data_IF_164798579985
#
_entry.id   IF_164798579985
#
_cell.length_a   1.000
_cell.length_b   1.000
_cell.length_c   1.000
_cell.angle_alpha   90.00
_cell.angle_beta   90.00
_cell.angle_gamma   90.00
#
_symmetry.space_group_name_H-M   'P 1'
#
loop_
_entity.id
_entity.type
_entity.pdbx_description
1 polymer ?
#
# COMPACT_ATOMS: atom_id res chain seq x y z
N UNK A 1 2.70 -2.12 -24.97
CA UNK A 1 2.12 -1.88 -23.62
C UNK A 1 2.41 -2.94 -22.84
N UNK A 2 2.52 -1.90 -21.28
CA UNK A 2 2.46 -2.70 -20.39
C UNK A 2 1.46 -3.61 -19.84
N UNK A 3 0.94 -4.65 -19.43
CA UNK A 3 -0.10 -5.11 -18.99
C UNK A 3 -0.82 -5.20 -17.47
N UNK A 4 -0.84 -4.40 -17.15
CA UNK A 4 -1.81 -4.48 -15.52
C UNK A 4 -2.74 -5.60 -15.28
N UNK A 5 -2.41 -6.14 -14.45
CA UNK A 5 -3.57 -7.10 -13.94
C UNK A 5 -3.73 -6.23 -12.78
N UNK A 6 -4.82 -6.38 -12.39
CA UNK A 6 -5.53 -6.48 -10.67
C UNK A 6 -5.70 -7.14 -10.26
N UNK A 7 -5.56 -7.41 -9.14
CA UNK A 7 -5.66 -9.12 -7.84
C UNK A 7 -5.98 -8.51 -6.69
N UNK A 8 -6.49 -9.58 -5.50
CA UNK A 8 -6.66 -9.69 -4.59
C UNK A 8 -5.11 -9.53 -3.94
N UNK A 9 -5.50 -8.00 -2.59
CA UNK A 9 -4.17 -7.83 -2.04
C UNK A 9 -4.35 -9.29 -1.07
N UNK A 10 -2.41 -9.33 -1.13
CA UNK A 10 -2.13 -10.81 -0.32
C UNK A 10 -1.03 -9.96 1.20
N UNK A 11 -0.88 -10.93 2.12
CA UNK A 11 0.05 -10.73 2.68
C UNK A 11 1.45 -10.32 2.31
N UNK A 12 1.77 -11.23 1.12
CA UNK A 12 2.75 -10.79 0.02
C UNK A 12 3.42 -9.26 -0.70
N UNK A 13 2.24 -8.93 -0.48
CA UNK A 13 2.51 -7.31 -0.93
C UNK A 13 2.27 -6.30 0.13
N UNK A 14 2.89 -6.44 1.12
CA UNK A 14 2.40 -5.98 2.33
C UNK A 14 3.54 -4.90 2.35
N UNK A 15 4.78 -5.41 2.03
CA UNK A 15 6.02 -4.18 1.39
C UNK A 15 6.02 -3.13 0.85
N UNK A 16 5.93 -3.89 -0.62
CA UNK A 16 5.51 -3.12 -1.73
C UNK A 16 4.04 -1.67 -1.40
N UNK A 17 2.97 -2.44 -1.26
CA UNK A 17 2.01 -1.38 -0.86
C UNK A 17 2.79 -0.15 0.14
N UNK A 18 3.09 -0.76 1.30
CA UNK A 18 3.96 0.39 2.35
C UNK A 18 4.33 1.04 2.01
N UNK A 19 5.31 0.66 0.85
CA UNK A 19 6.30 1.63 0.66
C UNK A 19 5.38 2.67 -0.92
N UNK A 20 4.76 2.28 -0.97
CA UNK A 20 3.59 3.30 -2.27
C UNK A 20 2.93 4.46 -0.90
N UNK A 21 2.35 3.80 -0.19
CA UNK A 21 1.32 4.43 0.93
C UNK A 21 2.36 5.29 1.72
N UNK A 22 3.49 5.28 2.05
CA UNK A 22 4.46 5.82 2.87
C UNK A 22 5.16 7.08 1.84
N UNK A 23 5.40 7.09 0.65
CA UNK A 23 5.75 8.16 -0.32
C UNK A 23 3.85 8.83 -0.93
N UNK A 24 3.24 8.09 -1.22
CA UNK A 24 2.05 8.78 -1.47
C UNK A 24 1.99 10.05 -0.16
N UNK A 25 2.20 9.44 0.98
CA UNK A 25 2.05 10.41 1.94
C UNK A 25 2.82 11.38 2.11
N UNK A 26 4.13 11.04 1.65
CA UNK A 26 4.98 12.18 1.77
C UNK A 26 4.77 13.36 1.03
N UNK A 27 3.95 12.92 0.15
CA UNK A 27 3.83 14.19 -1.33
C UNK A 27 2.55 14.79 -0.88
N UNK A 28 1.33 14.25 -0.36
CA UNK A 28 -0.12 14.57 0.13
C UNK A 28 0.57 15.51 1.65
N UNK A 29 1.67 15.52 2.19
CA UNK A 29 1.79 16.53 3.04
C UNK A 29 2.65 17.40 2.94
N UNK A 30 2.79 17.62 1.67
CA UNK A 30 3.34 18.85 1.39
C UNK A 30 2.37 19.84 0.86
N UNK A 31 1.45 19.18 0.06
CA UNK A 31 -0.21 20.20 -0.01
C UNK A 31 -0.69 20.36 1.03
N UNK A 32 -0.89 19.30 1.94
CA UNK A 32 -1.50 19.12 3.61
C UNK A 32 -0.48 18.78 4.23
N UNK A 33 -0.26 19.75 5.10
CA UNK A 33 0.69 19.40 6.19
C UNK A 33 0.28 19.08 7.75
N UNK A 34 -0.77 18.95 7.55
CA UNK A 34 -2.03 18.99 8.88
C UNK A 34 -2.26 17.20 9.02
N UNK A 35 -1.49 16.43 7.41
CA UNK A 35 -1.59 15.28 8.11
C UNK A 35 -1.03 14.29 8.81
N UNK A 36 -1.16 13.15 9.22
CA UNK A 36 -0.33 12.66 10.78
C UNK A 36 0.96 12.26 9.67
N UNK A 37 2.46 12.26 10.86
CA UNK A 37 3.24 12.12 10.28
C UNK A 37 3.93 10.87 10.08
N UNK A 38 2.92 9.90 10.76
CA UNK A 38 3.45 8.40 11.01
C UNK A 38 3.46 7.70 9.92
N UNK A 39 2.53 7.65 9.16
CA UNK A 39 1.96 7.17 7.73
C UNK A 39 3.25 7.93 6.47
N UNK A 40 4.10 8.80 6.83
CA UNK A 40 5.17 9.08 6.12
C UNK A 40 5.94 7.60 5.83
N UNK A 41 6.33 7.03 7.25
CA UNK A 41 7.45 5.90 7.70
C UNK A 41 6.50 4.77 7.12
N UNK A 42 7.45 3.91 6.20
CA UNK A 42 6.91 2.18 5.57
C UNK A 42 7.10 1.52 7.17
N UNK A 43 7.51 1.36 7.97
CA UNK A 43 7.03 0.24 8.91
C UNK A 43 5.42 0.53 9.44
N UNK A 44 5.54 1.46 9.75
CA UNK A 44 3.84 2.39 10.13
C UNK A 44 3.20 2.23 9.40
N UNK A 45 3.05 2.27 7.88
CA UNK A 45 2.53 1.81 7.03
C UNK A 45 2.33 0.60 6.57
N UNK A 46 3.20 -0.06 7.00
CA UNK A 46 3.24 -1.74 6.56
C UNK A 46 2.35 -2.29 8.26
N UNK A 47 2.37 -1.55 8.90
CA UNK A 47 1.49 -2.43 10.01
C UNK A 47 0.04 -2.04 10.65
N UNK A 48 0.20 -0.43 9.54
CA UNK A 48 -1.58 -0.02 9.70
C UNK A 48 -2.22 -1.23 8.47
N UNK A 49 -1.47 -1.49 7.15
CA UNK A 49 -1.75 -2.14 5.75
C UNK A 49 -1.94 -4.08 6.82
N UNK A 50 -0.89 -4.04 7.56
CA UNK A 50 -0.96 -5.77 7.98
C UNK A 50 -2.17 -5.84 8.66
N UNK A 51 -2.94 -4.97 9.68
CA UNK A 51 -3.90 -5.10 10.82
C UNK A 51 -5.13 -5.00 9.87
N UNK A 52 -5.04 -4.02 8.71
CA UNK A 52 -6.78 -3.99 7.59
C UNK A 52 -6.40 -5.62 7.41
N UNK A 53 -5.51 -6.23 6.79
CA UNK A 53 -5.43 -7.12 5.94
C UNK A 53 -5.96 -8.51 6.78
N UNK A 54 -5.76 -8.30 8.40
CA UNK A 54 -5.92 -9.77 8.73
C UNK A 54 -7.31 -9.08 9.57
N UNK A 55 -8.15 -7.80 9.21
CA UNK A 55 -9.54 -7.55 9.25
C UNK A 55 -10.57 -8.12 8.55
N UNK A 56 -11.57 -9.14 8.73
CA UNK A 56 -12.15 -10.12 7.81
C UNK A 56 -13.56 -9.00 7.17
N UNK A 57 -13.38 -7.69 7.91
CA UNK A 57 -14.17 -6.40 7.23
C UNK A 57 -13.75 -5.58 5.91
N UNK A 58 -12.41 -5.94 5.41
CA UNK A 58 -11.53 -5.16 5.32
C UNK A 58 -11.34 -5.85 3.63
N UNK A 59 -11.59 -5.22 2.47
CA UNK A 59 -10.76 -5.83 1.19
C UNK A 59 -10.23 -4.67 0.66
N UNK A 60 -8.78 -5.38 -0.10
CA UNK A 60 -7.95 -4.77 -0.89
C UNK A 60 -7.79 -5.25 -1.97
N UNK A 61 -7.56 -4.71 -2.86
CA UNK A 61 -6.73 -5.11 -4.31
C UNK A 61 -5.23 -4.14 -4.26
N UNK A 62 -4.36 -4.80 -4.79
CA UNK A 62 -3.57 -4.14 -5.89
C UNK A 62 -3.30 -4.42 -7.36
N UNK A 63 -2.91 -3.65 -8.13
CA UNK A 63 -2.44 -3.39 -9.51
C UNK A 63 -1.02 -3.82 -9.56
N UNK A 64 -0.86 -4.64 -10.39
CA UNK A 64 0.54 -5.42 -10.31
C UNK A 64 1.18 -5.16 -12.06
N UNK A 65 2.09 -4.68 -12.38
CA UNK A 65 2.63 -4.42 -13.48
C UNK A 65 3.23 -5.86 -14.27
N UNK A 66 3.39 -6.42 -14.95
CA UNK A 66 3.72 -7.92 -15.65
C UNK A 66 2.93 -9.45 -15.47
N UNK A 67 3.64 -9.95 -15.50
CA UNK A 67 2.41 -11.55 -15.32
C UNK A 67 3.30 -11.97 -14.37
N UNK A 68 2.51 -12.57 -13.11
CA UNK A 68 2.35 -13.20 -12.54
C UNK A 68 3.59 -14.44 -12.86
N UNK A 69 4.90 -14.48 -12.36
CA UNK A 69 5.90 -15.10 -12.40
C UNK A 69 5.44 -16.65 -11.41
N UNK A 70 4.58 -17.66 -11.34
CA UNK A 70 4.90 -18.75 -10.87
C UNK A 70 5.91 -19.51 -10.10
#
# INVERSE_FOLDING_TARGET
>A
MARVTVRPFERGDLDAAAALVAEAHRRDRERHPVLVESLADEGEARSMLAEWLDNERTEGAVAVDGDVLA
#
